data_IF_248840831798
#
_entry.id   IF_248840831798
#
_cell.length_a   1.000
_cell.length_b   1.000
_cell.length_c   1.000
_cell.angle_alpha   90.00
_cell.angle_beta   90.00
_cell.angle_gamma   90.00
#
_symmetry.space_group_name_H-M   'P 1'
#
loop_
_entity.id
_entity.type
_entity.pdbx_description
1 polymer ?
#
# COMPACT_ATOMS: atom_id res chain seq x y z
N UNK A 1 -25.94 -38.84 10.11
CA UNK A 1 -25.60 -37.11 10.28
C UNK A 1 -24.29 -37.40 9.93
N UNK A 2 -23.46 -36.22 9.08
CA UNK A 2 -22.13 -35.82 9.05
C UNK A 2 -21.94 -35.29 9.84
N UNK A 3 -20.71 -35.73 10.64
CA UNK A 3 -20.24 -35.28 12.05
C UNK A 3 -18.69 -34.63 12.17
N UNK A 4 -18.71 -34.09 13.07
CA UNK A 4 -17.67 -33.16 13.47
C UNK A 4 -16.89 -33.89 14.84
N UNK A 5 -15.18 -34.17 14.48
CA UNK A 5 -14.57 -34.23 16.13
C UNK A 5 -13.84 -33.06 16.58
N UNK A 6 -14.69 -32.82 17.36
CA UNK A 6 -13.62 -31.39 18.52
C UNK A 6 -13.44 -32.44 20.21
N UNK A 7 -12.50 -32.38 20.48
CA UNK A 7 -12.09 -32.62 22.07
C UNK A 7 -12.88 -34.39 22.07
N UNK A 8 -12.39 -35.06 21.60
CA UNK A 8 -12.94 -36.06 21.67
C UNK A 8 -14.41 -36.97 21.96
N UNK A 9 -14.79 -35.51 21.61
CA UNK A 9 -16.51 -35.99 21.15
C UNK A 9 -17.34 -36.06 19.37
N UNK A 10 -18.13 -37.01 19.35
CA UNK A 10 -18.48 -36.55 17.94
C UNK A 10 -19.74 -35.63 18.04
N UNK A 11 -19.60 -34.49 17.24
CA UNK A 11 -20.97 -33.85 17.24
C UNK A 11 -21.56 -33.72 15.83
N UNK A 12 -23.11 -33.66 15.08
CA UNK A 12 -23.51 -33.61 14.26
C UNK A 12 -23.33 -32.57 13.69
N UNK A 13 -22.84 -32.34 12.19
CA UNK A 13 -23.05 -30.91 11.61
C UNK A 13 -23.99 -30.25 11.41
N UNK A 14 -23.94 -29.01 12.29
CA UNK A 14 -24.76 -27.99 12.03
C UNK A 14 -25.99 -27.50 10.38
N UNK A 15 -27.31 -27.59 10.56
CA UNK A 15 -27.88 -27.44 9.19
C UNK A 15 -28.12 -26.07 8.86
N UNK A 16 -27.46 -24.84 10.08
CA UNK A 16 -27.52 -23.24 9.55
C UNK A 16 -26.09 -22.72 9.17
N UNK A 17 -25.88 -22.25 8.13
CA UNK A 17 -25.08 -21.79 7.43
C UNK A 17 -23.91 -21.37 8.06
N UNK A 18 -24.22 -20.26 9.29
CA UNK A 18 -23.24 -19.66 9.91
C UNK A 18 -22.44 -20.83 10.73
N UNK A 19 -23.30 -21.44 11.52
CA UNK A 19 -22.63 -22.19 12.71
C UNK A 19 -21.59 -23.34 11.52
N UNK A 20 -22.11 -23.86 10.23
CA UNK A 20 -20.66 -24.50 9.41
C UNK A 20 -19.89 -23.79 8.50
N UNK A 21 -19.59 -22.67 8.86
CA UNK A 21 -18.78 -21.64 8.43
C UNK A 21 -17.90 -21.85 9.28
N UNK A 22 -18.22 -21.58 10.65
CA UNK A 22 -17.20 -21.58 12.17
C UNK A 22 -16.94 -23.07 11.88
N UNK A 23 -17.23 -23.90 11.95
CA UNK A 23 -16.90 -25.33 11.97
C UNK A 23 -15.56 -25.71 10.60
N UNK A 24 -16.05 -25.16 9.15
CA UNK A 24 -15.54 -25.54 8.28
C UNK A 24 -13.84 -24.62 8.16
N UNK A 25 -14.19 -23.32 9.09
CA UNK A 25 -12.92 -22.48 9.12
C UNK A 25 -11.84 -22.95 10.07
N UNK A 26 -12.52 -23.82 11.41
CA UNK A 26 -11.65 -24.39 12.24
C UNK A 26 -11.12 -25.83 11.81
N UNK A 27 -11.74 -26.35 10.43
CA UNK A 27 -11.61 -27.70 10.10
C UNK A 27 -10.14 -27.14 9.14
N UNK A 28 -10.12 -25.98 8.37
CA UNK A 28 -9.24 -25.05 7.40
C UNK A 28 -8.19 -25.28 8.43
N UNK A 29 -7.97 -25.09 9.52
CA UNK A 29 -7.12 -24.66 9.94
C UNK A 29 -6.47 -25.69 10.87
N UNK A 30 -7.36 -27.08 10.57
CA UNK A 30 -6.72 -28.01 10.87
C UNK A 30 -6.86 -28.42 12.85
N UNK A 31 -7.66 -28.08 12.76
CA UNK A 31 -8.29 -27.52 14.69
C UNK A 31 -9.26 -28.70 14.88
N UNK A 32 -10.16 -29.46 13.99
CA UNK A 32 -11.16 -30.61 13.91
C UNK A 32 -11.13 -31.28 12.74
N UNK A 33 -11.36 -32.60 12.73
CA UNK A 33 -11.36 -33.26 11.52
C UNK A 33 -12.94 -33.85 10.97
N UNK A 34 -13.61 -33.38 10.21
CA UNK A 34 -14.72 -33.87 9.90
C UNK A 34 -14.68 -35.14 9.04
N UNK A 35 -15.58 -35.97 9.72
CA UNK A 35 -15.85 -37.56 9.42
C UNK A 35 -16.97 -37.45 8.24
N UNK A 36 -17.19 -37.58 6.94
CA UNK A 36 -18.18 -37.80 5.98
C UNK A 36 -18.51 -39.19 5.42
N UNK A 37 -17.87 -40.12 6.62
CA UNK A 37 -17.88 -41.52 5.73
C UNK A 37 -18.98 -42.10 4.97
N UNK A 38 -19.92 -41.43 5.35
CA UNK A 38 -21.63 -42.03 4.26
C UNK A 38 -22.64 -41.20 4.61
N UNK A 39 -22.62 -39.16 4.02
CA UNK A 39 -23.75 -38.58 4.09
C UNK A 39 -23.25 -37.62 3.16
N UNK A 40 -23.99 -37.82 1.97
CA UNK A 40 -24.50 -36.46 1.36
C UNK A 40 -25.02 -34.95 2.02
N UNK A 41 -23.71 -34.19 2.11
CA UNK A 41 -24.03 -32.96 2.51
C UNK A 41 -24.63 -31.91 1.66
N UNK A 42 -25.36 -31.21 1.67
CA UNK A 42 -26.38 -30.67 1.25
C UNK A 42 -25.62 -29.24 0.51
N UNK A 43 -25.13 -29.67 -1.17
CA UNK A 43 -24.32 -28.63 -1.83
C UNK A 43 -24.81 -27.10 -1.70
N UNK A 44 -26.10 -27.03 -1.43
CA UNK A 44 -26.67 -25.65 -1.12
C UNK A 44 -26.26 -24.92 -0.22
N UNK A 45 -26.55 -25.95 0.90
CA UNK A 45 -25.71 -25.47 2.40
C UNK A 45 -24.11 -25.01 2.75
N UNK A 46 -23.58 -26.36 1.99
CA UNK A 46 -21.65 -26.11 1.78
C UNK A 46 -21.80 -24.66 1.21
N UNK A 47 -22.50 -24.76 -0.35
CA UNK A 47 -21.85 -22.99 -1.08
C UNK A 47 -22.68 -21.68 -0.26
N UNK A 48 -23.06 -22.34 0.60
CA UNK A 48 -23.59 -20.39 1.64
C UNK A 48 -22.59 -20.41 2.34
N UNK A 49 -22.29 -21.79 3.33
CA UNK A 49 -21.00 -22.17 4.55
C UNK A 49 -20.02 -21.35 3.92
N UNK A 50 -20.25 -21.42 2.74
CA UNK A 50 -18.21 -21.26 2.44
C UNK A 50 -18.23 -19.71 2.14
N UNK A 51 -19.48 -19.17 1.28
CA UNK A 51 -19.32 -17.83 0.83
C UNK A 51 -19.30 -16.65 2.14
N UNK A 52 -20.24 -17.64 3.21
CA UNK A 52 -20.02 -16.66 4.68
C UNK A 52 -18.57 -16.82 4.96
N UNK A 53 -17.95 -18.17 5.04
CA UNK A 53 -16.51 -17.63 5.27
C UNK A 53 -15.74 -16.74 4.65
N UNK A 54 -15.95 -17.49 3.19
CA UNK A 54 -15.01 -16.11 2.66
C UNK A 54 -15.19 -14.85 2.47
N UNK A 55 -16.46 -14.59 2.67
CA UNK A 55 -17.15 -12.59 3.41
C UNK A 55 -16.37 -12.54 4.66
N UNK A 56 -16.15 -13.41 5.74
CA UNK A 56 -15.41 -13.30 6.92
C UNK A 56 -14.27 -12.89 6.69
N UNK A 57 -13.16 -13.89 5.81
CA UNK A 57 -12.17 -13.52 5.46
C UNK A 57 -11.85 -12.14 4.80
N UNK A 58 -12.18 -12.16 3.63
CA UNK A 58 -12.36 -10.63 3.36
C UNK A 58 -12.27 -9.53 4.21
N UNK A 59 -13.84 -9.63 4.98
CA UNK A 59 -13.28 -8.72 5.93
C UNK A 59 -12.31 -8.45 7.17
N UNK A 60 -11.95 -9.57 7.41
CA UNK A 60 -10.82 -9.66 8.41
C UNK A 60 -9.02 -9.09 8.22
N UNK A 61 -9.11 -9.67 6.24
CA UNK A 61 -7.75 -8.92 5.36
C UNK A 61 -8.24 -7.10 5.14
N UNK A 62 -9.37 -6.91 5.35
CA UNK A 62 -9.47 -4.95 5.24
C UNK A 62 -8.59 -4.42 6.38
N UNK A 63 -7.05 -4.75 6.11
CA UNK A 63 -6.51 -4.11 7.37
C UNK A 63 -6.20 -2.18 7.46
N UNK A 64 -6.48 -1.90 8.04
CA UNK A 64 -6.09 0.12 8.02
C UNK A 64 -4.97 0.34 7.13
N UNK A 65 -3.75 -0.21 7.25
CA UNK A 65 -2.76 -0.23 6.27
C UNK A 65 -2.83 -0.26 4.32
N UNK A 66 -4.10 -1.25 4.28
CA UNK A 66 -4.42 -1.45 2.87
C UNK A 66 -5.44 -0.23 2.44
N UNK A 67 -5.83 1.18 3.52
CA UNK A 67 -6.41 1.96 2.98
C UNK A 67 -5.74 3.12 2.93
N UNK A 68 -4.40 3.14 3.48
CA UNK A 68 -3.46 3.87 3.75
C UNK A 68 -2.49 3.49 2.02
N UNK A 69 -2.66 2.39 1.44
CA UNK A 69 -1.97 1.52 0.66
C UNK A 69 -2.50 2.23 -0.69
N UNK A 70 -3.90 2.57 -1.02
CA UNK A 70 -5.01 3.46 -1.84
C UNK A 70 -4.37 4.63 -1.65
N UNK A 71 -4.71 5.22 -0.72
CA UNK A 71 -3.97 7.14 -0.66
C UNK A 71 -2.68 6.97 -1.00
N UNK A 72 -2.03 6.58 -0.53
CA UNK A 72 -0.76 7.26 -1.65
C UNK A 72 -0.17 6.30 -2.98
N UNK A 73 -1.28 5.54 -3.49
CA UNK A 73 -1.54 5.02 -4.45
C UNK A 73 -1.97 6.71 -5.39
N UNK A 74 -2.97 6.65 -5.07
CA UNK A 74 -4.22 7.98 -5.27
C UNK A 74 -3.32 9.24 -5.64
N UNK A 75 -2.09 9.48 -4.09
CA UNK A 75 -1.70 10.51 -4.46
C UNK A 75 -0.94 10.86 -5.52
N UNK A 76 0.18 9.41 -5.58
CA UNK A 76 0.94 9.63 -6.74
C UNK A 76 0.66 9.35 -8.14
N UNK A 77 -0.79 9.51 -8.24
CA UNK A 77 -1.54 9.38 -9.66
C UNK A 77 -2.24 10.85 -9.88
N UNK A 78 -2.51 11.57 -8.45
CA UNK A 78 -2.56 12.95 -8.91
C UNK A 78 -1.26 13.91 -8.90
N UNK A 79 -0.14 13.63 -8.35
CA UNK A 79 0.52 14.33 -8.65
C UNK A 79 1.43 14.06 -10.43
N UNK A 80 1.30 12.67 -11.04
CA UNK A 80 0.97 12.10 -12.14
C UNK A 80 0.22 13.41 -13.09
N UNK A 81 -0.83 13.32 -12.66
CA UNK A 81 -1.72 14.07 -13.50
C UNK A 81 -1.49 15.44 -13.74
N UNK A 82 -1.54 15.92 -12.04
CA UNK A 82 -0.82 17.53 -11.58
C UNK A 82 -0.15 17.82 -12.81
N UNK A 83 0.91 17.10 -12.85
CA UNK A 83 2.46 17.69 -13.73
C UNK A 83 1.70 17.12 -15.40
N UNK A 84 1.03 16.59 -15.91
CA UNK A 84 0.73 16.07 -17.22
C UNK A 84 -0.35 17.64 -17.39
N UNK A 85 -0.94 17.58 -17.07
CA UNK A 85 -2.32 18.74 -16.66
C UNK A 85 -1.44 20.04 -17.07
N UNK A 86 -0.23 20.49 -16.22
CA UNK A 86 0.64 21.35 -15.68
C UNK A 86 1.39 22.24 -16.89
N UNK A 87 2.10 20.36 -17.64
CA UNK A 87 2.43 21.28 -18.86
C UNK A 87 1.75 21.32 -19.79
N UNK A 88 0.75 20.44 -20.34
CA UNK A 88 -0.39 21.27 -21.28
C UNK A 88 -1.11 22.76 -21.02
N UNK A 89 -1.23 22.81 -19.59
CA UNK A 89 -1.66 24.42 -19.52
C UNK A 89 -0.62 25.54 -19.95
N UNK A 90 0.46 25.11 -19.40
CA UNK A 90 1.56 25.92 -19.46
C UNK A 90 1.66 26.14 -21.25
N UNK A 91 1.98 24.86 -21.97
CA UNK A 91 2.00 25.08 -23.47
C UNK A 91 0.89 25.90 -24.54
N UNK A 92 -0.29 25.62 -23.98
CA UNK A 92 -1.59 26.19 -24.56
C UNK A 92 -1.75 27.53 -24.07
N UNK A 93 -1.69 28.09 -22.83
CA UNK A 93 -1.42 29.57 -22.66
C UNK A 93 -0.09 30.05 -23.43
N UNK A 94 1.15 29.60 -23.50
CA UNK A 94 1.92 30.09 -24.60
C UNK A 94 1.31 30.10 -26.36
N UNK A 95 0.84 29.16 -27.00
CA UNK A 95 0.28 29.15 -27.78
C UNK A 95 -0.94 30.21 -28.23
N UNK A 96 -1.73 30.33 -27.42
CA UNK A 96 -3.16 31.04 -27.47
C UNK A 96 -2.10 32.82 -27.15
N UNK A 97 -1.72 33.04 -26.50
CA UNK A 97 -0.86 34.54 -26.31
C UNK A 97 -0.24 35.10 -26.66
N UNK A 98 1.33 34.03 -27.97
CA UNK A 98 2.47 34.35 -27.92
C UNK A 98 3.30 34.28 -27.39
N UNK A 99 3.00 34.32 -26.28
CA UNK A 99 4.06 34.67 -24.49
C UNK A 99 4.84 33.55 -24.71
N UNK A 100 6.18 33.38 -24.04
CA UNK A 100 6.99 32.55 -23.79
C UNK A 100 6.67 31.49 -23.02
N UNK A 101 7.01 30.25 -22.93
CA UNK A 101 6.75 29.22 -21.86
C UNK A 101 7.41 30.00 -20.37
N UNK A 102 6.30 30.12 -19.45
CA UNK A 102 6.45 30.71 -18.37
C UNK A 102 5.79 29.55 -17.04
N UNK A 103 6.08 29.98 -15.90
CA UNK A 103 5.77 29.21 -14.73
C UNK A 103 4.74 28.82 -14.69
N UNK A 104 4.14 27.88 -14.14
CA UNK A 104 2.69 27.68 -13.91
C UNK A 104 2.30 28.62 -12.93
N UNK A 105 2.61 29.17 -11.69
CA UNK A 105 2.12 29.62 -10.87
C UNK A 105 1.62 31.08 -11.01
N UNK A 106 2.79 31.86 -11.84
CA UNK A 106 2.91 33.06 -12.33
C UNK A 106 1.67 33.07 -13.10
N UNK A 107 1.06 32.33 -14.44
CA UNK A 107 -0.21 32.10 -15.42
C UNK A 107 -1.25 32.09 -14.03
N UNK A 108 -1.55 31.46 -13.07
CA UNK A 108 -2.41 31.03 -12.11
C UNK A 108 -3.19 32.21 -12.02
N UNK A 109 -1.88 33.24 -11.52
CA UNK A 109 -2.55 34.56 -10.66
C UNK A 109 -3.05 36.04 -11.80
N UNK A 110 -2.76 35.44 -13.13
CA UNK A 110 -3.42 36.31 -14.04
C UNK A 110 -4.63 36.35 -14.39
N UNK A 111 -4.85 37.99 -13.89
CA UNK A 111 -6.83 38.18 -13.82
C UNK A 111 -7.12 37.86 -15.40
N UNK A 112 -6.82 38.31 -16.40
CA UNK A 112 -7.39 37.73 -17.86
C UNK A 112 -6.05 36.64 -18.81
N UNK A 113 -7.41 35.65 -18.53
CA UNK A 113 -6.91 34.56 -19.52
C UNK A 113 -7.62 34.07 -20.27
N UNK A 114 -7.67 33.42 -21.40
CA UNK A 114 -7.78 33.09 -22.37
C UNK A 114 -8.96 31.67 -22.20
N UNK A 115 -10.31 32.12 -22.58
CA UNK A 115 -11.82 31.36 -22.24
C UNK A 115 -11.04 29.67 -22.16
N UNK A 116 -10.53 29.63 -23.27
CA UNK A 116 -10.34 28.03 -23.84
C UNK A 116 -9.50 27.28 -22.47
N UNK A 117 -8.84 28.02 -22.04
CA UNK A 117 -8.30 27.14 -20.69
C UNK A 117 -8.73 27.68 -19.47
N UNK A 118 -9.67 28.32 -18.97
CA UNK A 118 -10.44 28.43 -17.73
C UNK A 118 -10.80 26.95 -17.01
N UNK A 119 -11.64 26.05 -17.88
CA UNK A 119 -11.68 25.11 -17.26
C UNK A 119 -10.75 24.07 -16.88
N UNK A 120 -9.57 24.64 -17.53
CA UNK A 120 -8.38 23.42 -16.78
C UNK A 120 -7.46 23.76 -15.52
N UNK A 121 -7.48 25.60 -15.70
CA UNK A 121 -7.21 26.07 -14.46
C UNK A 121 -7.99 25.91 -13.09
N UNK A 122 -9.39 25.67 -12.76
CA UNK A 122 -10.47 25.33 -12.41
C UNK A 122 -9.68 23.87 -12.29
N UNK A 123 -9.76 22.77 -13.20
CA UNK A 123 -9.08 21.68 -12.90
C UNK A 123 -8.04 21.31 -11.74
N UNK A 124 -7.18 22.03 -12.33
CA UNK A 124 -5.52 22.20 -11.52
C UNK A 124 -6.07 22.52 -10.09
N UNK A 125 -6.54 23.58 -9.83
CA UNK A 125 -7.17 23.94 -8.09
C UNK A 125 -7.13 22.54 -7.60
N UNK A 126 -8.72 21.90 -8.51
CA UNK A 126 -9.19 20.87 -7.59
C UNK A 126 -8.18 19.37 -7.36
N UNK A 127 -6.86 19.42 -8.37
CA UNK A 127 -6.05 18.81 -8.28
C UNK A 127 -4.73 19.14 -6.56
N UNK A 128 -4.68 20.06 -6.80
CA UNK A 128 -3.69 20.84 -5.93
C UNK A 128 -4.63 20.39 -4.41
N UNK A 129 -6.08 20.63 -4.27
CA UNK A 129 -6.71 20.78 -3.25
C UNK A 129 -6.52 18.85 -2.80
N UNK A 130 -6.71 18.10 -4.01
CA UNK A 130 -6.50 16.45 -4.04
C UNK A 130 -5.26 16.12 -2.96
N UNK A 131 -4.37 16.66 -3.76
CA UNK A 131 -2.72 16.08 -3.31
C UNK A 131 -2.81 16.34 -1.59
N UNK A 132 -3.35 17.80 -1.44
CA UNK A 132 -3.22 18.38 -0.38
C UNK A 132 -3.82 17.62 0.86
N UNK A 133 -5.26 17.19 0.35
CA UNK A 133 -5.90 16.31 1.08
C UNK A 133 -5.55 14.77 1.30
N UNK A 134 -5.05 14.38 0.48
CA UNK A 134 -4.44 13.30 0.66
C UNK A 134 -2.98 13.10 1.56
N UNK A 135 -2.50 13.98 1.16
CA UNK A 135 -0.62 14.11 2.03
C UNK A 135 -1.92 14.23 3.74
N UNK A 136 -2.42 15.38 3.85
CA UNK A 136 -2.87 15.59 5.53
C UNK A 136 -3.15 14.03 5.67
N UNK A 137 -4.39 13.44 5.31
CA UNK A 137 -4.67 12.28 5.31
C UNK A 137 -3.86 11.10 5.70
N UNK A 138 -2.67 10.72 4.67
CA UNK A 138 -1.50 10.30 5.00
C UNK A 138 -0.70 10.93 6.48
N UNK A 139 -0.36 11.89 6.72
CA UNK A 139 0.36 12.48 7.69
C UNK A 139 -0.65 12.40 8.96
N UNK A 140 -2.00 12.15 9.15
CA UNK A 140 -2.70 11.88 10.19
C UNK A 140 -3.01 10.34 10.42
N UNK A 141 -2.88 9.54 9.99
CA UNK A 141 -3.33 7.94 9.73
C UNK A 141 -2.15 7.73 10.04
N UNK A 142 -1.17 7.27 8.84
CA UNK A 142 0.16 6.78 8.91
C UNK A 142 0.96 6.15 10.22
N UNK A 143 0.98 7.42 11.24
CA UNK A 143 1.36 6.83 12.72
C UNK A 143 0.82 6.30 13.28
N UNK A 144 -0.22 6.19 13.03
CA UNK A 144 -1.40 5.35 14.14
C UNK A 144 -1.25 3.89 13.61
N UNK A 145 -0.84 3.32 12.79
CA UNK A 145 -0.90 2.05 12.00
C UNK A 145 0.96 1.35 11.70
N UNK A 146 1.92 2.43 11.60
CA UNK A 146 3.48 2.05 11.85
C UNK A 146 4.34 3.38 12.11
N UNK A 147 4.30 3.51 13.67
CA UNK A 147 4.81 4.36 14.42
C UNK A 147 5.79 4.72 13.97
N UNK A 148 7.15 3.61 14.34
CA UNK A 148 8.44 3.28 14.39
C UNK A 148 8.75 3.85 12.51
N UNK A 149 8.27 3.17 11.81
CA UNK A 149 8.47 3.32 9.90
C UNK A 149 8.37 4.90 10.19
N UNK A 150 7.10 5.43 9.84
CA UNK A 150 7.16 6.85 10.22
C UNK A 150 8.33 7.71 10.62
N UNK A 151 8.77 7.04 11.91
CA UNK A 151 9.27 8.31 12.74
C UNK A 151 10.97 7.86 12.12
N UNK A 152 11.52 6.83 11.60
CA UNK A 152 12.30 6.52 10.62
C UNK A 152 12.82 7.27 9.28
N UNK A 153 11.46 7.49 8.25
CA UNK A 153 11.21 8.23 6.91
C UNK A 153 10.61 8.87 6.51
N UNK A 154 9.36 9.03 7.46
CA UNK A 154 8.27 10.02 7.05
C UNK A 154 7.20 9.15 6.46
N UNK A 155 6.31 10.19 6.44
CA UNK A 155 4.91 9.50 6.72
C UNK A 155 4.87 8.95 5.10
N UNK A 156 4.92 9.42 3.42
CA UNK A 156 4.90 9.40 2.47
C UNK A 156 5.94 7.89 1.87
N UNK A 157 6.78 8.23 2.41
CA UNK A 157 7.77 7.33 2.03
C UNK A 157 8.02 5.83 2.78
N UNK A 158 7.80 5.71 4.43
CA UNK A 158 6.68 5.10 5.03
C UNK A 158 6.30 3.79 4.09
N UNK A 159 4.55 4.73 3.64
CA UNK A 159 3.47 4.42 3.07
C UNK A 159 3.64 4.00 1.63
N UNK A 160 4.79 4.35 1.34
CA UNK A 160 5.40 3.74 -0.55
C UNK A 160 6.37 2.49 0.08
N UNK A 161 7.16 2.22 1.23
CA UNK A 161 7.77 1.09 1.36
C UNK A 161 6.39 -0.39 1.66
N UNK A 162 5.41 0.07 2.64
CA UNK A 162 4.50 -0.69 3.04
C UNK A 162 3.92 -1.16 1.22
N UNK A 163 3.07 0.03 0.22
CA UNK A 163 2.36 -0.22 -0.34
C UNK A 163 3.21 -1.30 -1.40
N UNK A 164 4.74 -1.11 -1.31
CA UNK A 164 5.88 -1.82 -2.42
C UNK A 164 5.48 -3.10 -1.78
N UNK A 165 5.22 -3.38 -0.52
CA UNK A 165 5.39 -5.16 -0.07
C UNK A 165 3.92 -5.39 -0.08
N UNK A 166 3.27 -4.51 -0.59
CA UNK A 166 1.57 -4.89 -0.56
C UNK A 166 0.87 -5.57 1.11
N UNK A 167 1.58 -4.74 1.94
CA UNK A 167 0.91 -5.36 3.41
C UNK A 167 2.06 -5.10 4.38
N UNK A 168 1.74 -3.95 5.03
CA UNK A 168 2.47 -4.57 6.49
C UNK A 168 3.27 -5.48 6.89
N UNK A 169 2.80 -6.94 7.08
CA UNK A 169 3.36 -8.07 7.63
C UNK A 169 3.98 -8.86 6.30
N UNK A 170 4.21 -8.29 4.95
CA UNK A 170 4.67 -8.46 4.19
C UNK A 170 6.30 -8.04 4.71
N UNK A 171 5.95 -6.63 4.69
CA UNK A 171 7.30 -6.02 4.88
C UNK A 171 8.07 -6.05 5.74
N UNK A 172 7.45 -6.55 6.94
CA UNK A 172 7.95 -7.11 8.63
C UNK A 172 8.76 -8.69 8.30
N UNK A 173 8.34 -9.37 7.15
CA UNK A 173 8.76 -10.67 7.24
C UNK A 173 10.19 -10.47 5.73
N UNK A 174 10.50 -9.23 5.50
CA UNK A 174 11.53 -8.79 4.02
C UNK A 174 12.57 -8.64 5.09
N UNK A 175 14.17 -9.26 4.31
CA UNK A 175 14.98 -9.42 4.72
C UNK A 175 15.79 -7.51 4.25
N UNK A 176 16.70 -7.12 5.07
CA UNK A 176 17.14 -5.46 4.85
C UNK A 176 17.53 -5.51 3.37
N UNK A 177 18.11 -6.56 2.78
CA UNK A 177 18.55 -6.53 1.04
C UNK A 177 17.79 -6.82 0.41
N UNK A 178 16.64 -7.24 0.68
CA UNK A 178 14.98 -6.75 -0.40
C UNK A 178 14.35 -5.62 0.13
N UNK A 179 14.70 -4.88 0.90
CA UNK A 179 13.89 -3.94 1.22
C UNK A 179 15.00 -2.76 0.76
N UNK A 180 16.09 -2.65 0.77
CA UNK A 180 17.07 -1.80 0.12
C UNK A 180 16.78 -1.95 -1.22
N UNK A 181 16.38 -2.55 -1.98
CA UNK A 181 15.97 -2.80 -3.23
C UNK A 181 14.34 -2.41 -4.06
N UNK A 182 13.52 -2.48 -2.99
CA UNK A 182 11.88 -2.03 -3.42
C UNK A 182 12.27 -0.55 -3.86
N UNK A 183 11.43 -0.98 -5.34
CA UNK A 183 11.60 -0.08 -6.15
C UNK A 183 12.33 0.04 -7.45
N UNK A 184 13.44 -0.64 -7.40
CA UNK A 184 14.46 -1.06 -8.42
C UNK A 184 14.52 -2.25 -8.88
N UNK A 185 13.23 -2.92 -8.91
CA UNK A 185 12.85 -4.58 -9.35
C UNK A 185 13.10 -4.65 -10.50
N UNK A 186 13.31 -3.56 -11.74
CA UNK A 186 13.73 -3.67 -13.09
C UNK A 186 14.60 -3.75 -13.61
N UNK A 187 15.56 -2.84 -12.28
CA UNK A 187 17.03 -2.65 -12.57
C UNK A 187 17.76 -3.93 -12.24
N UNK A 188 17.06 -4.38 -11.05
CA UNK A 188 17.84 -5.79 -10.48
C UNK A 188 17.28 -6.73 -11.41
N UNK A 189 16.00 -7.02 -11.75
CA UNK A 189 15.88 -8.20 -13.35
C UNK A 189 16.88 -8.34 -14.54
N UNK A 190 17.11 -6.80 -14.65
CA UNK A 190 18.09 -6.73 -15.54
C UNK A 190 19.17 -7.10 -15.61
N UNK A 191 19.85 -6.89 -14.51
CA UNK A 191 20.93 -7.10 -13.65
C UNK A 191 21.11 -8.98 -13.81
N UNK A 192 20.33 -9.32 -13.31
CA UNK A 192 19.90 -11.01 -13.20
C UNK A 192 20.02 -11.38 -14.47
N UNK A 193 18.95 -10.57 -15.63
CA UNK A 193 19.52 -11.33 -17.11
C UNK A 193 20.62 -10.78 -17.78
N UNK A 194 21.09 -9.97 -17.30
CA UNK A 194 21.87 -9.41 -18.42
C UNK A 194 23.98 -9.39 -18.15
N UNK A 195 23.89 -9.31 -16.18
CA UNK A 195 24.87 -9.18 -16.14
C UNK A 195 25.35 -7.25 -15.61
N UNK A 196 24.04 -6.41 -16.09
CA UNK A 196 24.67 -5.31 -16.06
C UNK A 196 24.95 -4.80 -13.91
N UNK A 197 25.47 -3.84 -14.07
CA UNK A 197 25.57 -3.06 -12.35
C UNK A 197 24.06 -3.18 -11.89
N UNK A 198 24.23 -4.04 -10.68
CA UNK A 198 23.06 -3.75 -9.70
C UNK A 198 22.59 -2.63 -9.14
N UNK A 199 21.50 -2.74 -9.17
CA UNK A 199 20.95 -1.03 -8.45
C UNK A 199 21.58 -1.23 -6.66
N UNK A 200 21.98 -0.12 -6.15
CA UNK A 200 22.26 0.80 -4.63
C UNK A 200 21.29 0.91 -4.07
N UNK A 201 19.78 1.52 -4.72
CA UNK A 201 18.73 1.45 -3.86
C UNK A 201 17.58 1.69 -4.92
N UNK A 202 16.12 1.18 -3.67
CA UNK A 202 15.13 1.59 -4.97
C UNK A 202 14.44 2.92 -4.18
N UNK A 203 13.36 2.54 -3.66
CA UNK A 203 12.65 4.22 -3.00
C UNK A 203 13.65 4.92 -1.97
N UNK A 204 13.92 4.37 -1.13
CA UNK A 204 14.98 4.68 0.14
C UNK A 204 15.80 5.85 -0.56
N UNK A 205 16.00 5.83 -1.88
CA UNK A 205 16.26 7.16 -2.41
C UNK A 205 15.99 8.17 -2.58
N UNK A 206 14.68 8.14 -2.57
CA UNK A 206 14.29 9.61 -1.54
C UNK A 206 14.31 10.28 -0.33
N UNK A 207 14.85 9.10 0.59
CA UNK A 207 14.79 9.59 1.79
C UNK A 207 16.38 11.09 1.90
N UNK A 208 15.75 12.43 2.77
CA UNK A 208 16.70 13.27 2.76
C UNK A 208 17.98 12.97 3.14
N UNK A 209 18.20 12.44 3.65
CA UNK A 209 19.89 11.87 4.01
C UNK A 209 20.85 11.20 3.22
N UNK A 210 19.66 10.31 2.46
CA UNK A 210 20.16 9.50 0.94
C UNK A 210 20.66 10.44 -0.13
N UNK A 211 19.51 11.42 -0.30
CA UNK A 211 19.48 12.40 -1.62
C UNK A 211 20.35 13.35 -1.16
N UNK A 212 21.12 13.63 -0.02
CA UNK A 212 21.98 14.59 0.08
C UNK A 212 23.43 14.01 -0.18
N UNK A 213 23.28 12.84 0.49
CA UNK A 213 24.95 12.04 0.31
C UNK A 213 25.51 12.45 -0.54
N UNK A 214 27.21 11.68 -0.49
CA UNK A 214 27.93 11.96 -1.83
C UNK A 214 27.55 11.02 -2.79
N UNK A 215 27.94 10.54 -3.58
CA UNK A 215 27.39 9.12 -4.67
C UNK A 215 28.15 8.38 -3.92
N UNK A 216 29.32 8.31 -3.85
CA UNK A 216 30.13 6.78 -3.03
C UNK A 216 28.62 6.33 -1.78
N UNK A 217 28.63 7.27 -1.13
CA UNK A 217 28.26 7.28 0.54
C UNK A 217 26.46 6.62 0.09
N UNK A 218 26.16 6.93 -0.80
CA UNK A 218 24.31 6.63 -1.25
C UNK A 218 23.96 5.23 -0.79
N UNK A 219 24.73 4.23 -1.37
CA UNK A 219 24.70 2.70 -1.56
C UNK A 219 24.66 2.36 -0.01
N UNK A 220 25.75 2.87 0.70
CA UNK A 220 26.11 2.79 2.46
C UNK A 220 25.09 3.19 3.00
N UNK A 221 24.80 4.63 2.72
CA UNK A 221 23.67 4.73 3.73
C UNK A 221 22.63 3.91 3.56
N UNK A 222 21.86 3.86 2.70
CA UNK A 222 20.42 3.17 1.76
C UNK A 222 20.74 1.71 2.34
N UNK A 223 22.00 1.20 2.60
CA UNK A 223 22.08 -0.04 3.38
C UNK A 223 21.73 0.38 4.75
N UNK A 224 22.59 1.04 5.54
CA UNK A 224 21.70 1.38 6.97
C UNK A 224 20.68 1.85 7.38
N UNK A 225 20.12 2.19 6.00
CA UNK A 225 18.67 3.04 6.52
C UNK A 225 17.38 1.53 6.38
N UNK A 226 18.14 0.76 5.15
CA UNK A 226 17.45 -0.70 5.03
C UNK A 226 17.09 -1.19 6.54
N UNK A 227 18.26 -1.74 6.90
CA UNK A 227 18.65 -2.20 8.07
C UNK A 227 17.59 -1.40 9.53
N UNK A 228 17.99 -0.58 9.72
CA UNK A 228 16.76 0.17 10.53
C UNK A 228 15.11 -0.35 10.01
N UNK A 229 14.69 0.10 8.91
CA UNK A 229 13.42 0.03 8.24
C UNK A 229 12.69 -1.61 8.62
N UNK A 230 13.90 -2.16 8.44
CA UNK A 230 13.30 -3.86 8.75
C UNK A 230 13.19 -4.36 10.23
N UNK A 231 13.97 -3.72 11.19
CA UNK A 231 13.80 -3.70 12.84
C UNK A 231 12.48 -2.91 12.83
N UNK A 232 12.04 -1.47 12.29
CA UNK A 232 10.74 -0.70 12.34
C UNK A 232 9.88 -1.92 11.86
N UNK A 233 9.74 -2.00 10.79
CA UNK A 233 8.60 -3.09 10.17
C UNK A 233 8.26 -4.07 11.06
N UNK A 234 9.15 -4.54 11.62
CA UNK A 234 9.23 -5.66 12.53
C UNK A 234 8.18 -5.14 13.88
N UNK A 235 8.81 -4.20 14.36
CA UNK A 235 8.28 -3.69 15.78
C UNK A 235 6.41 -3.12 15.62
N UNK A 236 6.52 -2.51 14.79
CA UNK A 236 5.36 -2.11 14.01
C UNK A 236 3.96 -3.18 13.87
N UNK A 237 4.67 -4.26 13.34
CA UNK A 237 4.03 -5.69 12.82
C UNK A 237 3.72 -6.06 14.12
N UNK A 238 4.69 -6.75 14.97
CA UNK A 238 5.00 -7.72 15.56
C UNK A 238 4.92 -7.50 17.35
N UNK A 239 5.63 -5.93 16.98
CA UNK A 239 5.23 -5.35 18.64
C UNK A 239 3.93 -5.58 19.53
N UNK A 240 4.23 -5.52 20.90
CA UNK A 240 2.68 -5.53 21.55
C UNK A 240 2.82 -4.56 21.59
N UNK A 241 1.17 -3.54 20.37
CA UNK A 241 0.87 -3.13 20.76
C UNK A 241 0.12 -2.17 21.93
N UNK A 242 1.37 -1.84 23.09
CA UNK A 242 1.20 -1.49 24.51
C UNK A 242 0.32 -0.45 24.53
N UNK A 243 -0.50 -0.52 25.06
CA UNK A 243 -1.94 0.14 25.37
C UNK A 243 -1.28 1.35 25.96
N UNK A 244 -1.22 2.59 25.48
CA UNK A 244 -1.17 4.11 25.93
C UNK A 244 -2.61 4.32 24.77
N UNK A 245 -3.96 3.59 25.02
CA UNK A 245 -5.39 4.19 24.95
C UNK A 245 -5.38 4.81 26.15
#
# INVERSE_FOLDING_TARGET
>A
MATYSSSDQEFALPTEPEELSKILERHGNSEIVINLENQNIDLALLRTASILQVRNRIGKSLTPDKNLIQAIEALDEAHTTFNLVSERYITWYSQLTGSPRIKLEVILEKEKLPPQIQKLKVFIHHIQDLVLTLSNYLDLESPKEFPALVEILGTQLAVRMVASAGDLSKLARMPSSTIQLLGAEKALFRHMSDGSPPPKHGFLYQHPNIKKSSPKDKGRNSRKLAAKVAIASKLDFYGEKSGYR
#
